data_IF_655048430747
#
_entry.id   IF_655048430747
#
_cell.length_a   1.000
_cell.length_b   1.000
_cell.length_c   1.000
_cell.angle_alpha   90.00
_cell.angle_beta   90.00
_cell.angle_gamma   90.00
#
_symmetry.space_group_name_H-M   'P 1'
#
loop_
_entity.id
_entity.type
_entity.pdbx_description
1 polymer ?
#
# COMPACT_ATOMS: atom_id res chain seq x y z
N UNK A 1 34.48 27.53 10.01
CA UNK A 1 34.28 26.83 11.01
C UNK A 1 33.30 26.09 10.62
N UNK A 2 33.60 24.63 10.78
CA UNK A 2 32.56 23.35 10.54
C UNK A 2 32.03 23.46 12.39
N UNK A 3 30.75 23.64 12.11
CA UNK A 3 29.76 22.85 13.41
C UNK A 3 29.76 21.48 13.35
N UNK A 4 31.16 20.40 13.36
CA UNK A 4 30.81 19.84 13.96
C UNK A 4 29.34 18.85 15.09
N UNK A 5 28.13 18.78 14.60
CA UNK A 5 27.22 17.73 15.74
C UNK A 5 27.29 16.69 15.47
N UNK A 6 28.14 16.21 16.60
CA UNK A 6 28.27 15.04 17.16
C UNK A 6 26.57 14.63 18.00
N UNK A 7 25.76 14.75 17.40
CA UNK A 7 24.41 14.01 18.27
C UNK A 7 24.62 12.54 18.02
N UNK A 8 24.54 11.68 19.20
CA UNK A 8 24.59 10.39 18.81
C UNK A 8 22.85 10.37 18.00
N UNK A 9 22.93 9.72 16.95
CA UNK A 9 21.86 9.67 16.57
C UNK A 9 21.45 8.62 16.48
N UNK A 10 20.34 8.58 17.58
CA UNK A 10 19.27 7.35 17.98
C UNK A 10 19.03 6.40 16.96
N UNK A 11 19.50 5.53 16.93
CA UNK A 11 19.41 4.42 15.56
C UNK A 11 17.84 3.89 16.13
N UNK A 12 17.09 4.01 15.00
CA UNK A 12 15.64 3.30 15.54
C UNK A 12 15.13 2.22 14.39
N UNK A 13 14.44 1.40 15.27
CA UNK A 13 13.98 0.09 14.35
C UNK A 13 12.08 0.53 13.81
N UNK A 14 12.45 0.66 12.62
CA UNK A 14 11.27 1.44 11.43
C UNK A 14 10.55 0.16 10.91
N UNK A 15 9.44 -0.43 11.67
CA UNK A 15 9.02 -1.01 10.76
C UNK A 15 7.67 -1.13 10.31
N UNK A 16 7.52 -1.24 8.66
CA UNK A 16 6.65 -0.59 7.90
C UNK A 16 5.46 -1.74 7.73
N UNK A 17 4.19 -1.82 8.25
CA UNK A 17 3.15 -2.96 7.39
C UNK A 17 2.99 -2.84 6.43
N UNK A 18 2.66 -3.99 6.04
CA UNK A 18 1.95 -4.39 4.20
C UNK A 18 1.17 -5.48 4.25
N UNK A 19 0.74 -5.53 3.41
CA UNK A 19 -0.33 -6.83 3.06
C UNK A 19 0.64 -7.97 2.69
N UNK A 20 -0.17 -9.47 3.78
CA UNK A 20 0.13 -10.46 3.03
C UNK A 20 1.05 -10.62 1.54
N UNK A 21 1.87 -11.40 1.50
CA UNK A 21 2.50 -11.31 -0.30
C UNK A 21 2.91 -10.17 -1.22
N UNK A 22 3.29 -8.87 -0.08
CA UNK A 22 3.55 -7.56 -0.56
C UNK A 22 4.89 -7.22 0.28
N UNK A 23 5.46 -8.33 1.06
CA UNK A 23 6.51 -8.17 1.48
C UNK A 23 7.88 -7.86 0.97
N UNK A 24 8.25 -9.04 0.28
CA UNK A 24 9.11 -8.49 -1.29
C UNK A 24 8.81 -6.93 -2.28
N UNK A 25 7.67 -7.20 -1.98
CA UNK A 25 7.43 -5.98 -3.20
C UNK A 25 7.90 -4.63 -2.40
N UNK A 26 7.29 -4.78 -0.87
CA UNK A 26 7.64 -3.40 -0.38
C UNK A 26 9.36 -3.25 0.11
N UNK A 27 10.05 -4.20 0.20
CA UNK A 27 11.64 -4.46 0.39
C UNK A 27 12.07 -4.14 -0.83
N UNK A 28 11.28 -4.72 -1.63
CA UNK A 28 11.99 -3.64 -3.00
C UNK A 28 11.90 -2.24 -3.39
N UNK A 29 10.77 -1.78 -2.78
CA UNK A 29 10.44 -0.58 -2.74
C UNK A 29 11.46 0.61 -2.05
N UNK A 30 11.78 0.04 -0.88
CA UNK A 30 12.52 0.73 0.15
C UNK A 30 14.24 0.49 -0.34
N UNK A 31 14.18 -0.58 -1.06
CA UNK A 31 15.89 -0.39 -1.53
C UNK A 31 15.75 0.71 -3.16
N UNK A 32 14.70 0.99 -3.34
CA UNK A 32 14.78 2.01 -4.64
C UNK A 32 14.61 3.57 -3.92
N UNK A 33 13.96 3.20 -2.31
CA UNK A 33 14.20 4.56 -1.73
C UNK A 33 15.45 5.02 -1.19
N UNK A 34 16.56 3.71 -0.86
CA UNK A 34 17.92 4.48 -0.21
C UNK A 34 18.25 3.21 0.84
N UNK A 35 17.09 2.59 1.05
CA UNK A 35 17.07 1.47 2.28
C UNK A 35 17.30 0.08 1.85
N UNK A 36 18.14 -0.24 1.26
CA UNK A 36 18.41 -1.71 0.99
C UNK A 36 18.71 -2.81 1.53
N UNK A 37 19.16 -2.55 3.20
CA UNK A 37 19.49 -3.51 4.46
C UNK A 37 18.17 -3.12 4.89
N UNK A 38 17.29 -4.13 4.50
CA UNK A 38 16.01 -4.95 5.27
C UNK A 38 15.79 -6.14 5.62
N UNK A 39 14.66 -5.99 6.43
CA UNK A 39 14.91 -7.57 7.53
C UNK A 39 13.16 -7.98 7.17
N UNK A 40 12.93 -9.06 6.05
CA UNK A 40 11.76 -9.58 5.52
C UNK A 40 10.57 -9.97 6.98
N UNK A 41 9.61 -9.74 7.34
CA UNK A 41 8.81 -9.73 8.81
C UNK A 41 6.86 -10.52 8.24
N UNK A 42 6.42 -11.22 8.34
CA UNK A 42 5.07 -11.77 8.27
C UNK A 42 4.48 -10.33 8.01
N UNK A 43 4.06 -9.82 7.09
CA UNK A 43 3.17 -8.85 6.77
C UNK A 43 3.45 -7.09 7.28
N UNK A 44 4.90 -7.44 7.14
CA UNK A 44 6.45 -6.37 7.46
C UNK A 44 7.44 -6.14 6.97
N UNK A 45 7.96 -5.55 6.79
CA UNK A 45 9.62 -4.93 6.76
C UNK A 45 10.37 -4.17 7.69
N UNK A 46 11.04 -4.37 8.25
CA UNK A 46 12.00 -3.40 9.32
C UNK A 46 13.34 -2.69 8.64
N UNK A 47 13.73 -1.79 9.04
CA UNK A 47 15.22 -1.12 8.53
C UNK A 47 15.27 -0.71 9.74
N UNK A 48 16.36 -0.36 10.00
CA UNK A 48 17.06 1.18 11.03
C UNK A 48 16.90 2.46 10.10
N UNK A 49 17.04 3.75 11.15
CA UNK A 49 16.73 4.45 10.70
C UNK A 49 16.85 5.84 11.57
N UNK A 50 16.59 7.29 10.99
CA UNK A 50 15.90 7.85 11.80
C UNK A 50 14.94 8.88 11.96
N UNK A 51 14.56 9.39 12.76
CA UNK A 51 13.02 10.29 12.59
C UNK A 51 13.25 10.97 10.92
N UNK A 52 13.92 11.71 10.62
CA UNK A 52 13.88 12.25 9.24
C UNK A 52 13.48 11.02 8.53
N UNK A 53 14.11 9.43 7.73
CA UNK A 53 13.37 8.86 7.43
C UNK A 53 11.91 7.99 7.73
N UNK A 54 11.72 8.38 9.37
CA UNK A 54 10.02 8.04 9.56
C UNK A 54 9.53 9.32 8.53
N UNK A 55 9.52 10.35 8.75
CA UNK A 55 9.07 11.61 7.93
C UNK A 55 9.12 11.15 6.59
N UNK A 56 9.92 10.73 5.87
CA UNK A 56 10.51 10.47 4.54
C UNK A 56 9.77 9.49 4.32
N UNK A 57 9.97 8.15 4.90
CA UNK A 57 8.61 7.30 4.42
C UNK A 57 7.23 7.23 4.35
N UNK A 58 6.71 8.16 5.42
CA UNK A 58 5.55 8.42 5.81
C UNK A 58 4.71 9.22 4.33
N UNK A 59 6.07 10.22 3.59
CA UNK A 59 5.32 11.02 2.72
C UNK A 59 5.13 9.75 1.44
N UNK A 60 6.62 8.93 1.22
CA UNK A 60 6.70 8.43 -0.06
C UNK A 60 6.73 6.78 -0.20
N UNK A 61 6.27 5.98 0.75
CA UNK A 61 5.86 4.67 0.99
C UNK A 61 4.60 4.32 0.30
N UNK A 62 4.67 3.85 -1.02
CA UNK A 62 3.14 3.67 -1.60
C UNK A 62 2.34 2.41 -1.12
N UNK A 63 3.58 1.42 -0.66
CA UNK A 63 3.22 -0.37 -0.55
C UNK A 63 2.73 -0.24 0.98
N UNK A 64 3.55 0.36 2.02
CA UNK A 64 3.48 0.42 3.13
C UNK A 64 1.54 0.66 3.72
N UNK A 65 1.30 -0.15 4.91
CA UNK A 65 0.16 0.40 5.09
C UNK A 65 0.01 1.33 6.51
N UNK A 66 1.50 1.38 7.42
CA UNK A 66 1.83 2.24 8.28
C UNK A 66 2.70 1.98 8.68
N UNK A 67 3.67 2.82 9.40
CA UNK A 67 5.50 3.03 9.57
C UNK A 67 5.24 3.22 11.35
N UNK A 68 5.45 1.88 11.73
CA UNK A 68 6.06 2.40 12.96
C UNK A 68 7.54 1.98 13.76
N UNK A 69 7.33 3.06 14.72
CA UNK A 69 8.99 2.80 15.35
C UNK A 69 8.92 2.49 16.55
N UNK A 70 9.70 1.09 17.17
CA UNK A 70 9.79 0.51 17.97
C UNK A 70 10.01 1.52 19.45
N UNK A 71 9.09 1.41 20.50
CA UNK A 71 8.95 1.80 22.02
C UNK A 71 10.21 0.88 22.78
N UNK A 72 9.77 -0.19 22.79
CA UNK A 72 10.28 -1.01 23.49
C UNK A 72 9.85 -2.71 23.32
N UNK A 73 10.80 -3.69 23.77
CA UNK A 73 10.78 -4.89 23.64
C UNK A 73 10.53 -5.28 24.93
N UNK A 74 9.68 -6.61 25.06
CA UNK A 74 10.34 -6.86 26.29
C UNK A 74 9.46 -8.25 27.12
N UNK A 75 9.96 -9.27 27.24
CA UNK A 75 9.02 -10.80 27.46
C UNK A 75 8.60 -10.48 29.13
N UNK A 76 7.10 -11.00 28.84
CA UNK A 76 6.11 -10.93 30.14
C UNK A 76 5.84 -12.63 30.55
N UNK A 77 5.36 -12.85 31.82
CA UNK A 77 5.50 -14.14 32.45
C UNK A 77 3.53 -13.78 32.79
N UNK A 78 3.06 -12.49 32.86
CA UNK A 78 1.52 -12.49 33.68
C UNK A 78 1.09 -11.24 32.98
N UNK A 79 -0.19 -11.40 33.02
CA UNK A 79 -1.17 -9.83 32.35
C UNK A 79 -0.04 -8.74 33.63
N UNK A 80 0.17 -9.04 35.10
CA UNK A 80 0.17 -7.61 35.44
C UNK A 80 1.78 -7.72 35.13
N UNK A 81 2.85 -8.17 34.22
CA UNK A 81 4.02 -8.22 33.96
C UNK A 81 3.79 -7.33 32.90
N UNK A 82 2.91 -7.80 32.10
CA UNK A 82 2.19 -6.29 30.77
C UNK A 82 2.40 -5.30 31.52
N UNK A 83 1.55 -5.30 32.58
CA UNK A 83 1.41 -3.45 33.24
C UNK A 83 2.45 -2.88 33.77
N UNK A 84 2.93 -3.72 34.42
CA UNK A 84 5.24 -3.39 35.15
C UNK A 84 5.37 -3.04 34.36
N UNK A 85 5.57 -3.48 33.12
CA UNK A 85 6.46 -3.18 32.31
C UNK A 85 6.37 -1.90 31.22
N UNK A 86 5.05 -1.68 30.85
CA UNK A 86 4.24 -1.04 30.13
C UNK A 86 4.57 0.33 31.05
N UNK A 87 4.26 0.68 32.32
CA UNK A 87 4.55 1.65 33.07
C UNK A 87 5.90 2.69 33.78
N UNK A 88 6.68 1.36 33.23
CA UNK A 88 8.13 2.11 32.75
C UNK A 88 8.57 2.65 31.92
N UNK A 89 7.70 2.79 30.89
CA UNK A 89 7.92 3.57 29.70
C UNK A 89 7.40 4.96 30.36
N UNK A 90 8.47 6.21 29.61
CA UNK A 90 8.33 7.35 29.97
C UNK A 90 7.42 8.09 28.66
N UNK A 91 6.13 7.66 29.20
CA UNK A 91 5.13 7.88 28.29
C UNK A 91 4.64 9.59 28.08
N UNK A 92 4.76 10.27 29.32
CA UNK A 92 5.03 11.60 29.20
C UNK A 92 6.22 12.60 28.03
N UNK A 93 7.32 11.99 28.02
CA UNK A 93 8.06 12.45 27.30
C UNK A 93 7.85 11.73 25.75
N UNK A 94 6.92 11.74 25.26
CA UNK A 94 6.72 10.95 24.18
C UNK A 94 5.31 12.01 23.19
N UNK A 95 4.32 12.27 24.75
CA UNK A 95 3.17 12.99 23.89
C UNK A 95 2.40 14.20 24.99
N UNK A 96 1.91 14.97 24.51
CA UNK A 96 0.96 15.79 26.08
C UNK A 96 0.06 15.40 25.96
N UNK A 97 -0.08 15.45 27.56
CA UNK A 97 -1.48 15.22 28.13
C UNK A 97 -2.84 15.66 27.12
N UNK A 98 -2.79 16.29 26.59
CA UNK A 98 -4.10 17.32 25.71
C UNK A 98 -4.40 16.65 24.55
N UNK A 99 -3.14 15.31 24.22
CA UNK A 99 -3.32 14.95 23.01
C UNK A 99 -4.52 13.56 23.37
N UNK A 100 -5.54 13.14 22.26
CA UNK A 100 -5.89 11.77 22.75
C UNK A 100 -5.37 10.57 21.90
N UNK A 101 -5.18 9.25 22.77
CA UNK A 101 -4.50 8.24 22.34
C UNK A 101 -5.41 7.02 22.19
N UNK A 102 -5.13 5.60 21.77
CA UNK A 102 -5.55 4.85 21.46
C UNK A 102 -4.25 3.57 21.51
N UNK A 103 -4.65 2.83 22.13
CA UNK A 103 -3.63 1.11 21.96
C UNK A 103 -4.48 0.32 20.90
N UNK A 104 -3.74 -0.20 19.80
CA UNK A 104 -4.80 -1.15 18.93
C UNK A 104 -3.03 -2.32 18.43
N UNK A 105 -3.69 -3.23 17.95
CA UNK A 105 -2.25 -4.23 17.69
C UNK A 105 -3.15 -5.64 17.30
N UNK A 106 -2.20 -6.71 17.25
CA UNK A 106 -2.20 -7.89 17.45
C UNK A 106 -1.76 -8.71 18.58
N UNK A 107 -2.81 -9.92 18.95
CA UNK A 107 -2.27 -10.36 20.20
C UNK A 107 -1.93 -11.82 19.90
N UNK A 108 -1.21 -12.94 19.90
CA UNK A 108 -0.84 -14.22 19.91
C UNK A 108 -0.63 -15.00 21.09
N UNK A 109 -1.17 -15.18 21.75
CA UNK A 109 -0.75 -15.52 23.08
C UNK A 109 -1.68 -16.15 23.65
N UNK A 110 -1.14 -17.50 24.20
CA UNK A 110 -1.73 -17.98 25.30
C UNK A 110 -2.11 -17.62 26.51
N UNK A 111 -1.52 -16.39 26.77
CA UNK A 111 -1.26 -15.69 28.75
C UNK A 111 -3.10 -15.12 28.30
N UNK A 112 -3.55 -14.57 27.61
CA UNK A 112 -5.03 -13.72 27.24
C UNK A 112 -5.78 -14.25 27.18
N UNK A 113 -6.89 -14.95 27.67
CA UNK A 113 -8.56 -15.64 27.18
C UNK A 113 -8.98 -14.48 26.64
N UNK A 114 -8.77 -13.26 26.46
CA UNK A 114 -9.33 -12.16 25.31
C UNK A 114 -8.00 -10.80 24.82
N UNK A 115 -7.81 -11.73 23.12
CA UNK A 115 -6.93 -10.36 22.72
C UNK A 115 -7.29 -8.53 22.52
N UNK A 116 -8.56 -8.16 23.37
CA UNK A 116 -8.30 -7.31 23.61
C UNK A 116 -8.21 -6.54 25.18
N UNK A 117 -8.40 -7.48 25.96
CA UNK A 117 -7.42 -7.20 27.24
C UNK A 117 -5.99 -6.41 27.54
N UNK A 118 -5.44 -6.99 26.07
CA UNK A 118 -4.01 -6.54 26.43
C UNK A 118 -4.05 -4.85 26.11
N UNK A 119 -4.78 -4.61 25.26
CA UNK A 119 -5.12 -2.97 25.26
C UNK A 119 -4.91 -2.17 26.17
N UNK A 120 -6.24 -2.78 26.20
CA UNK A 120 -6.76 -1.81 28.06
C UNK A 120 -5.61 -2.05 29.00
N UNK A 121 -4.61 -3.11 29.18
CA UNK A 121 -4.09 -2.86 30.57
C UNK A 121 -2.84 -2.15 29.80
N UNK A 122 -2.13 -1.90 28.47
CA UNK A 122 -1.40 -0.86 28.08
C UNK A 122 -1.72 0.33 28.43
N UNK A 123 -2.84 0.40 27.84
CA UNK A 123 -3.94 1.61 28.11
C UNK A 123 -3.71 2.37 29.45
N UNK A 124 -4.11 1.36 30.33
CA UNK A 124 -4.30 1.88 31.84
C UNK A 124 -2.44 2.12 32.14
N UNK A 125 -1.61 1.80 31.80
CA UNK A 125 -0.27 1.77 32.08
C UNK A 125 -0.08 3.61 32.07
N UNK A 126 -0.64 4.16 30.67
CA UNK A 126 -0.16 4.66 30.13
C UNK A 126 -0.95 5.93 30.86
N UNK A 127 -2.01 5.88 30.94
CA UNK A 127 -2.91 6.61 31.91
C UNK A 127 -2.91 6.91 33.20
N UNK A 128 -2.22 5.61 34.45
CA UNK A 128 -1.46 5.64 35.44
C UNK A 128 -0.16 6.66 35.29
N UNK A 129 0.67 6.61 34.32
CA UNK A 129 2.25 7.38 34.29
C UNK A 129 1.83 8.70 33.72
N UNK A 130 0.97 9.25 33.70
CA UNK A 130 0.12 10.65 33.75
C UNK A 130 0.11 11.12 34.46
N UNK A 131 -0.98 10.18 35.52
CA UNK A 131 -1.45 10.76 36.71
C UNK A 131 -0.65 10.64 37.63
N UNK A 132 0.42 9.95 37.84
CA UNK A 132 1.58 9.89 38.42
C UNK A 132 3.14 11.03 38.25
N UNK A 133 2.49 11.71 37.23
CA UNK A 133 3.71 12.47 36.88
C UNK A 133 2.96 14.29 36.63
N UNK A 134 1.93 14.36 36.85
CA UNK A 134 1.25 15.07 36.56
C UNK A 134 -0.44 15.55 37.10
N UNK A 135 -1.00 14.27 37.65
CA UNK A 135 -2.05 14.36 38.35
C UNK A 135 -3.56 14.49 37.07
N UNK A 136 -3.25 14.28 36.49
CA UNK A 136 -3.57 14.57 34.82
C UNK A 136 -3.81 13.62 33.68
N UNK A 137 -4.36 13.02 33.01
CA UNK A 137 -4.53 11.83 32.24
C UNK A 137 -5.13 12.09 30.88
N UNK A 138 -4.54 11.46 29.56
CA UNK A 138 -4.92 11.92 28.33
C UNK A 138 -6.05 11.28 28.22
N UNK A 139 -6.87 11.99 27.11
CA UNK A 139 -8.29 10.99 26.95
C UNK A 139 -8.00 9.90 25.31
N UNK A 140 -9.23 8.95 25.48
CA UNK A 140 -9.09 7.94 24.82
C UNK A 140 -9.62 7.86 24.01
N UNK A 141 -9.70 7.94 23.00
CA UNK A 141 -10.29 8.08 21.13
C UNK A 141 -9.90 6.77 20.60
N UNK A 142 -10.80 5.95 20.19
CA UNK A 142 -10.62 4.66 19.24
C UNK A 142 -10.83 5.20 17.68
N UNK A 143 -11.42 5.72 17.41
CA UNK A 143 -11.76 6.83 15.98
C UNK A 143 -10.69 7.04 14.96
N UNK A 144 -10.33 8.32 15.99
CA UNK A 144 -9.16 8.88 15.13
C UNK A 144 -8.29 9.49 16.31
N UNK A 145 -7.59 8.88 16.57
CA UNK A 145 -6.58 9.12 17.83
C UNK A 145 -5.41 9.90 17.26
N UNK A 146 -4.85 11.12 18.09
CA UNK A 146 -4.25 11.68 17.51
C UNK A 146 -2.42 11.06 17.76
N UNK A 147 -2.35 10.26 18.54
CA UNK A 147 -1.51 9.50 18.99
C UNK A 147 -1.99 7.80 18.98
N UNK A 148 -1.36 7.03 18.59
CA UNK A 148 -1.53 5.52 18.36
C UNK A 148 -0.39 4.61 18.42
N UNK A 149 -0.58 3.94 19.27
CA UNK A 149 0.51 2.94 19.80
C UNK A 149 -0.51 1.86 19.11
N UNK A 150 0.72 0.82 18.70
CA UNK A 150 0.66 -0.50 17.95
C UNK A 150 1.55 -1.55 19.05
N UNK A 151 0.68 -2.37 19.75
CA UNK A 151 0.95 -3.71 19.96
C UNK A 151 1.21 -4.75 19.98
N UNK A 152 2.36 -5.26 19.83
CA UNK A 152 2.18 -6.82 19.00
C UNK A 152 2.82 -7.77 20.29
N UNK A 153 1.94 -9.00 19.89
CA UNK A 153 2.16 -9.87 21.19
C UNK A 153 2.43 -11.00 20.62
N UNK A 154 3.30 -11.68 20.72
CA UNK A 154 3.72 -13.20 19.85
C UNK A 154 4.29 -13.97 21.24
N UNK A 155 3.27 -14.84 21.67
CA UNK A 155 3.52 -15.51 22.89
C UNK A 155 3.58 -14.76 24.21
N UNK A 156 4.86 -14.92 24.77
CA UNK A 156 5.68 -13.75 25.72
C UNK A 156 6.07 -13.04 25.41
N UNK A 157 6.55 -12.39 23.78
CA UNK A 157 7.33 -11.76 23.74
C UNK A 157 6.23 -10.20 23.61
N UNK A 158 6.82 -8.92 23.47
CA UNK A 158 5.49 -7.77 23.85
C UNK A 158 6.48 -7.21 22.99
N UNK A 159 5.90 -6.15 21.95
CA UNK A 159 6.78 -5.39 21.25
C UNK A 159 5.67 -4.29 21.41
N UNK A 160 6.04 -2.93 21.65
CA UNK A 160 5.16 -1.73 21.85
C UNK A 160 5.82 -0.32 20.80
N UNK A 161 5.10 -0.47 20.08
CA UNK A 161 6.02 0.91 18.74
C UNK A 161 4.29 2.05 18.82
N UNK A 162 5.47 2.78 18.56
CA UNK A 162 4.46 4.11 18.45
C UNK A 162 3.95 4.21 16.65
N UNK A 163 2.66 4.21 16.17
CA UNK A 163 2.50 4.21 14.82
C UNK A 163 2.15 5.93 14.29
N UNK A 164 3.46 6.29 13.50
CA UNK A 164 3.96 7.41 12.97
C UNK A 164 2.66 7.74 12.32
N UNK A 165 2.36 7.16 11.00
CA UNK A 165 1.15 7.07 10.49
C UNK A 165 -0.47 7.28 10.72
N UNK A 166 -0.62 7.30 11.81
CA UNK A 166 -2.13 7.32 12.34
C UNK A 166 -3.11 6.81 11.95
N UNK A 167 -4.00 7.14 11.15
CA UNK A 167 -4.42 6.48 9.66
C UNK A 167 -4.02 5.57 8.99
N UNK A 168 -4.55 4.71 8.74
CA UNK A 168 -4.04 3.82 7.64
C UNK A 168 -3.56 4.62 5.76
N UNK A 169 -2.02 4.63 5.65
CA UNK A 169 -1.31 5.26 4.52
C UNK A 169 -2.28 4.89 3.16
N UNK A 170 -3.37 3.81 3.09
CA UNK A 170 -3.77 4.43 2.01
C UNK A 170 -5.13 5.09 1.72
N UNK A 171 -5.30 5.87 2.98
CA UNK A 171 -6.20 7.26 2.61
C UNK A 171 -5.20 8.28 2.39
N UNK A 172 -4.90 8.20 1.06
CA UNK A 172 -3.76 9.16 0.39
C UNK A 172 -4.58 10.59 0.51
N UNK A 173 -5.48 11.22 0.35
CA UNK A 173 -6.24 11.93 0.68
C UNK A 173 -6.65 12.81 -0.80
N UNK A 174 -6.32 12.41 -2.25
CA UNK A 174 -6.74 12.39 -3.33
C UNK A 174 -8.29 11.85 -3.89
N UNK A 175 -8.48 11.40 -2.98
CA UNK A 175 -10.19 10.41 -3.12
C UNK A 175 -11.41 11.75 -2.65
N UNK A 176 -11.64 12.02 -3.96
CA UNK A 176 -13.05 12.57 -3.61
C UNK A 176 -14.28 12.25 -3.90
N UNK A 177 -14.67 11.05 -4.91
CA UNK A 177 -15.27 10.13 -4.93
C UNK A 177 -15.06 8.10 -5.26
N UNK A 178 -16.54 7.90 -4.44
CA UNK A 178 -15.86 6.41 -4.15
C UNK A 178 -16.88 5.76 -5.39
N UNK A 179 -16.62 4.12 -5.83
CA UNK A 179 -17.60 3.31 -5.96
C UNK A 179 -17.88 2.76 -4.88
N UNK A 180 -19.29 1.29 -5.08
CA UNK A 180 -19.35 1.06 -3.81
C UNK A 180 -18.19 -0.25 -3.12
N UNK A 181 -17.14 -0.51 -4.33
CA UNK A 181 -15.98 -1.02 -3.52
C UNK A 181 -14.63 -0.64 -4.15
N UNK A 182 -14.18 0.54 -3.68
CA UNK A 182 -13.14 0.55 -4.66
C UNK A 182 -11.84 -0.33 -4.07
N UNK A 183 -10.85 -0.46 -5.26
CA UNK A 183 -9.54 -1.07 -4.49
C UNK A 183 -8.87 -0.08 -3.75
N UNK A 184 -8.07 -1.13 -2.49
CA UNK A 184 -7.79 0.13 -1.51
C UNK A 184 -6.33 0.00 -2.58
N UNK A 185 -5.40 1.51 -2.41
CA UNK A 185 -4.46 2.42 -2.84
C UNK A 185 -2.87 1.59 -3.06
N UNK A 186 -3.26 1.15 -1.48
CA UNK A 186 -2.04 0.58 -1.13
C UNK A 186 -1.97 -1.06 -1.96
N UNK A 187 -2.94 -1.33 -1.73
CA UNK A 187 -3.37 -2.57 -3.07
C UNK A 187 -2.78 -2.68 -4.24
N UNK A 188 -3.48 -1.03 -4.63
CA UNK A 188 -3.67 -0.57 -6.29
C UNK A 188 -1.63 -0.63 -6.42
N UNK A 189 -0.68 0.07 -5.64
CA UNK A 189 0.31 0.51 -5.72
C UNK A 189 0.91 -0.76 -5.66
N UNK A 190 0.75 -1.67 -4.85
CA UNK A 190 1.50 -2.80 -4.84
C UNK A 190 1.64 -3.65 -5.78
N UNK A 191 0.54 -4.00 -6.40
CA UNK A 191 -0.10 -4.75 -7.40
C UNK A 191 0.88 -4.04 -8.84
N UNK A 192 1.14 -2.80 -9.18
CA UNK A 192 1.58 -1.90 -9.94
C UNK A 192 3.11 -2.61 -10.30
N UNK A 193 4.03 -2.26 -9.01
CA UNK A 193 5.18 -2.63 -8.70
C UNK A 193 5.43 -4.31 -8.81
N UNK A 194 4.47 -4.84 -8.36
CA UNK A 194 4.66 -6.51 -8.48
C UNK A 194 4.59 -6.73 -9.73
N UNK A 195 4.07 -6.01 -10.48
CA UNK A 195 3.38 -6.37 -11.88
C UNK A 195 5.12 -6.01 -12.97
N UNK A 196 5.71 -5.58 -12.34
CA UNK A 196 7.22 -5.13 -12.87
C UNK A 196 7.08 -3.99 -13.86
N UNK A 197 5.90 -2.64 -13.82
CA UNK A 197 5.45 -2.18 -15.07
C UNK A 197 6.83 -1.50 -15.15
N UNK A 198 7.18 -1.33 -16.15
CA UNK A 198 8.77 -0.45 -16.53
C UNK A 198 8.56 1.25 -16.53
N UNK A 199 7.35 1.88 -16.67
CA UNK A 199 6.76 3.13 -16.53
C UNK A 199 6.81 4.12 -17.32
N UNK A 200 7.58 3.69 -18.61
CA UNK A 200 7.12 3.88 -20.12
C UNK A 200 6.39 3.51 -21.30
N UNK A 201 5.77 2.05 -21.25
CA UNK A 201 4.72 1.13 -21.83
C UNK A 201 3.84 1.88 -21.61
N UNK A 202 2.31 2.30 -22.41
CA UNK A 202 1.85 2.62 -22.54
C UNK A 202 0.53 1.55 -21.22
N UNK A 203 0.20 2.36 -20.08
CA UNK A 203 -0.64 1.67 -19.32
C UNK A 203 -2.14 1.64 -19.84
N UNK A 204 -3.21 0.91 -19.59
CA UNK A 204 -4.26 0.14 -19.40
C UNK A 204 -4.78 -0.60 -18.65
N UNK A 205 -6.03 0.46 -17.77
CA UNK A 205 -6.97 -0.10 -16.86
C UNK A 205 -8.53 -0.18 -17.82
N UNK A 206 -8.71 -1.00 -18.32
CA UNK A 206 -10.12 -1.38 -19.26
C UNK A 206 -11.38 -1.58 -18.00
N UNK A 207 -11.03 -2.09 -16.60
CA UNK A 207 -12.36 -1.77 -15.99
C UNK A 207 -11.91 -0.67 -14.83
N UNK A 208 -11.35 0.33 -15.06
CA UNK A 208 -10.99 1.37 -14.00
C UNK A 208 -11.79 1.80 -12.94
N UNK A 209 -12.85 1.52 -12.79
CA UNK A 209 -13.60 1.98 -11.83
C UNK A 209 -13.87 3.03 -11.64
N UNK A 210 -13.59 3.65 -10.59
CA UNK A 210 -12.92 4.98 -9.68
C UNK A 210 -11.49 5.78 -10.32
N UNK A 211 -10.67 4.53 -10.89
CA UNK A 211 -9.71 4.98 -10.98
C UNK A 211 -8.56 4.82 -10.40
N UNK A 212 -8.42 3.88 -9.64
CA UNK A 212 -7.37 3.75 -8.29
C UNK A 212 -6.42 3.31 -8.99
N UNK A 213 -6.08 2.44 -9.76
CA UNK A 213 -4.98 2.01 -10.44
C UNK A 213 -4.53 2.75 -11.49
N UNK A 214 -5.30 3.99 -12.19
CA UNK A 214 -4.55 5.16 -12.52
C UNK A 214 -4.04 5.81 -12.11
N UNK A 215 -4.70 6.32 -10.89
CA UNK A 215 -4.12 7.20 -9.91
C UNK A 215 -2.61 6.94 -9.42
N UNK A 216 -2.26 5.70 -8.90
CA UNK A 216 -1.26 4.94 -8.55
C UNK A 216 -0.52 5.10 -9.38
N UNK A 217 -0.91 4.65 -10.93
CA UNK A 217 0.20 3.99 -11.84
C UNK A 217 0.45 5.64 -12.36
N UNK A 218 0.33 6.56 -12.38
CA UNK A 218 0.65 8.17 -12.55
C UNK A 218 1.75 8.62 -11.46
N UNK A 219 1.00 8.39 -9.89
CA UNK A 219 1.78 8.97 -8.96
C UNK A 219 3.02 7.81 -9.16
N UNK A 220 3.21 6.70 -9.08
CA UNK A 220 4.56 6.17 -9.72
C UNK A 220 5.44 6.72 -11.01
N UNK A 221 4.76 6.66 -12.01
CA UNK A 221 5.19 7.32 -13.13
C UNK A 221 6.17 8.81 -13.04
N UNK A 222 5.45 9.65 -12.09
CA UNK A 222 5.52 10.92 -12.36
C UNK A 222 6.52 11.51 -10.85
N UNK A 223 6.55 10.05 -10.13
CA UNK A 223 7.81 10.30 -9.36
C UNK A 223 7.32 11.26 -8.41
N UNK A 224 6.42 11.15 -8.10
CA UNK A 224 4.83 12.04 -7.17
C UNK A 224 4.94 11.33 -5.96
N UNK A 225 4.93 11.44 -4.37
CA UNK A 225 4.62 10.83 -3.52
C UNK A 225 3.69 10.66 -3.30
N UNK A 226 3.10 9.07 -2.83
CA UNK A 226 1.77 8.70 -2.92
C UNK A 226 1.13 9.60 -1.81
N UNK A 227 1.80 9.99 -0.40
CA UNK A 227 0.91 10.64 0.26
C UNK A 227 1.02 12.06 0.41
N UNK A 228 1.13 12.72 -0.78
CA UNK A 228 1.23 14.31 -0.97
C UNK A 228 -0.09 14.99 -0.33
N UNK A 229 -0.79 14.40 -0.88
CA UNK A 229 -2.22 15.29 -0.95
C UNK A 229 -2.68 15.00 0.96
N UNK A 230 -1.95 14.17 2.00
CA UNK A 230 -2.21 13.56 2.70
C UNK A 230 -1.91 14.66 3.94
N UNK A 231 -3.01 14.94 4.53
CA UNK A 231 -3.05 16.08 5.60
C UNK A 231 -2.51 15.75 7.04
N UNK A 232 -3.01 14.38 7.24
CA UNK A 232 -2.60 14.30 8.77
C UNK A 232 -1.63 13.13 8.95
N UNK A 233 -0.75 13.59 9.86
CA UNK A 233 0.48 12.06 9.98
C UNK A 233 0.16 12.29 11.88
N UNK A 234 0.30 11.32 12.39
CA UNK A 234 0.36 10.84 13.57
C UNK A 234 1.67 11.06 14.55
N UNK A 235 2.85 11.41 13.89
CA UNK A 235 3.91 12.13 14.33
C UNK A 235 4.26 13.48 14.55
N UNK A 236 3.27 13.87 13.77
CA UNK A 236 3.22 15.99 14.13
C UNK A 236 2.54 15.77 15.66
N UNK A 237 1.97 14.94 16.06
CA UNK A 237 0.99 15.05 17.47
C UNK A 237 2.45 14.36 18.69
N UNK A 238 3.54 14.55 18.83
CA UNK A 238 4.84 13.91 19.26
C UNK A 238 5.57 15.19 19.34
N UNK A 239 6.33 15.03 21.00
CA UNK A 239 7.23 15.93 21.53
C UNK A 239 8.21 16.31 20.48
N UNK A 240 8.89 15.15 19.91
CA UNK A 240 10.21 15.06 19.46
C UNK A 240 9.64 15.16 17.98
N UNK A 241 8.92 16.41 17.28
CA UNK A 241 8.28 16.50 16.18
C UNK A 241 9.53 17.84 15.70
N UNK A 242 9.70 17.10 14.62
CA UNK A 242 10.77 18.39 13.71
C UNK A 242 10.23 18.35 12.88
N UNK A 243 9.49 19.91 12.54
CA UNK A 243 8.82 20.93 11.81
C UNK A 243 9.91 21.23 10.83
N UNK A 244 11.36 21.30 11.20
CA UNK A 244 12.28 22.34 9.68
C UNK A 244 12.34 21.45 8.95
N UNK A 245 12.93 19.57 9.44
CA UNK A 245 12.83 18.50 8.42
C UNK A 245 11.98 18.10 8.06
N UNK A 246 10.32 17.90 8.55
CA UNK A 246 9.35 17.94 7.78
C UNK A 246 8.99 18.89 6.69
N UNK A 247 9.47 19.98 6.85
CA UNK A 247 9.11 20.76 6.02
C UNK A 247 9.92 20.87 4.85
N UNK A 248 11.05 20.77 4.87
CA UNK A 248 12.42 20.44 4.20
C UNK A 248 12.27 19.52 3.19
N UNK A 249 11.53 17.91 3.82
CA UNK A 249 11.11 16.91 2.72
C UNK A 249 9.84 17.45 2.06
N UNK A 250 9.00 17.74 2.69
CA UNK A 250 7.81 18.19 2.19
C UNK A 250 7.93 19.14 0.78
N UNK A 251 8.29 19.82 1.35
CA UNK A 251 8.40 21.13 1.05
C UNK A 251 9.40 20.76 -0.73
N UNK A 252 10.46 19.86 -0.68
CA UNK A 252 11.20 19.47 -1.70
C UNK A 252 10.73 18.30 -2.82
N UNK A 253 9.44 18.28 -2.36
CA UNK A 253 8.67 16.45 -3.05
C UNK A 253 7.98 17.08 -4.20
N UNK A 254 8.42 16.76 -5.43
CA UNK A 254 7.65 16.88 -6.54
C UNK A 254 6.20 16.75 -6.57
N UNK A 255 5.97 18.17 -7.01
CA UNK A 255 3.95 17.77 -6.83
C UNK A 255 3.55 18.11 -8.19
N UNK A 256 4.32 18.90 -9.34
CA UNK A 256 3.98 19.15 -10.35
C UNK A 256 4.88 18.23 -11.72
N UNK A 257 3.82 17.79 -12.28
CA UNK A 257 4.62 17.59 -13.70
C UNK A 257 4.10 18.40 -14.63
N UNK A 258 4.81 18.41 -16.03
CA UNK A 258 4.79 18.89 -17.42
C UNK A 258 4.43 18.26 -18.02
N UNK A 259 4.15 17.12 -17.89
CA UNK A 259 3.93 16.12 -18.77
C UNK A 259 4.50 14.24 -18.13
N UNK A 260 3.76 13.41 -18.62
CA UNK A 260 3.59 12.11 -17.85
C UNK A 260 4.57 11.37 -18.85
N UNK A 261 5.82 10.33 -18.48
CA UNK A 261 6.58 9.51 -19.17
C UNK A 261 6.02 8.50 -20.27
N UNK A 262 4.93 8.22 -19.88
CA UNK A 262 4.09 7.36 -20.84
C UNK A 262 2.67 7.94 -20.91
N UNK A 263 1.41 7.30 -21.69
CA UNK A 263 0.41 7.33 -22.39
C UNK A 263 -0.36 6.65 -21.01
N UNK A 264 -1.38 7.46 -20.19
CA UNK A 264 -2.06 6.27 -19.29
C UNK A 264 -3.58 6.16 -19.57
N UNK A 265 -4.08 5.50 -19.61
CA UNK A 265 -5.59 5.49 -20.44
C UNK A 265 -6.27 4.01 -19.42
N UNK A 266 -7.29 4.67 -19.42
CA UNK A 266 -8.48 3.89 -18.22
C UNK A 266 -9.85 3.75 -18.92
N UNK A 267 -10.53 2.91 -19.37
CA UNK A 267 -11.69 2.90 -19.82
C UNK A 267 -12.88 1.47 -18.91
N UNK A 268 -14.25 2.34 -18.56
CA UNK A 268 -14.59 1.39 -17.84
C UNK A 268 -16.75 1.80 -18.57
N UNK A 269 -17.60 0.68 -18.49
CA UNK A 269 -18.51 0.79 -19.07
C UNK A 269 -19.31 1.66 -18.99
N UNK A 270 -19.62 1.72 -17.48
CA UNK A 270 -20.46 2.80 -16.39
C UNK A 270 -20.06 4.48 -16.94
N UNK A 271 -20.51 5.13 -17.50
CA UNK A 271 -20.15 6.86 -17.65
C UNK A 271 -20.31 7.31 -16.13
N UNK A 272 -20.86 7.25 -14.67
CA UNK A 272 -20.58 7.52 -13.66
C UNK A 272 -19.51 7.23 -12.92
N UNK A 273 -19.39 5.40 -13.16
CA UNK A 273 -17.48 5.44 -13.20
C UNK A 273 -16.31 6.15 -13.55
N UNK A 274 -16.78 6.57 -14.89
CA UNK A 274 -16.06 7.50 -14.97
C UNK A 274 -15.73 8.77 -15.03
N UNK A 275 -17.12 9.22 -14.53
CA UNK A 275 -17.36 10.86 -13.94
C UNK A 275 -16.34 10.96 -12.77
N UNK A 276 -16.62 10.03 -11.94
CA UNK A 276 -16.25 9.68 -10.71
C UNK A 276 -14.34 9.94 -10.67
N UNK A 277 -14.01 9.13 -11.65
CA UNK A 277 -12.51 9.27 -12.11
C UNK A 277 -12.24 10.34 -12.49
N UNK A 278 -12.86 11.09 -13.26
CA UNK A 278 -12.15 12.13 -13.47
C UNK A 278 -12.41 13.09 -12.27
N UNK A 279 -13.20 12.87 -11.69
CA UNK A 279 -12.87 13.57 -10.18
C UNK A 279 -12.16 13.88 -9.47
N UNK A 280 -11.87 12.10 -9.28
CA UNK A 280 -10.71 12.58 -8.36
C UNK A 280 -9.10 12.43 -9.08
N UNK A 281 -9.05 12.36 -10.48
CA UNK A 281 -8.29 13.10 -11.27
C UNK A 281 -7.82 14.60 -10.86
N UNK A 282 -8.15 14.97 -11.33
CA UNK A 282 -8.42 16.52 -11.00
C UNK A 282 -7.72 16.72 -9.59
N UNK A 283 -8.01 16.41 -8.70
CA UNK A 283 -6.77 16.86 -7.40
C UNK A 283 -5.44 16.95 -7.74
N UNK A 284 -4.94 16.15 -9.13
CA UNK A 284 -3.49 16.03 -9.17
C UNK A 284 -3.26 16.82 -10.23
N UNK A 285 -1.83 17.01 -10.44
CA UNK A 285 -1.80 17.81 -11.32
C UNK A 285 -1.11 17.17 -12.74
N UNK A 286 -0.89 15.64 -12.65
CA UNK A 286 -0.74 14.66 -13.72
C UNK A 286 -2.34 14.10 -14.34
N UNK A 287 -3.73 14.71 -13.64
CA UNK A 287 -4.74 14.16 -14.00
C UNK A 287 -5.21 14.45 -15.42
N UNK A 288 -5.22 15.79 -16.05
CA UNK A 288 -4.85 16.08 -17.28
C UNK A 288 -4.53 15.38 -18.20
N UNK A 289 -3.21 14.62 -17.58
CA UNK A 289 -2.67 13.64 -18.97
C UNK A 289 -3.06 12.71 -19.20
N UNK A 290 -4.18 12.01 -18.53
CA UNK A 290 -4.70 10.57 -18.15
C UNK A 290 -6.13 10.70 -18.65
N UNK A 291 -5.91 9.50 -20.13
CA UNK A 291 -7.49 9.65 -20.86
C UNK A 291 -8.15 8.62 -20.14
N UNK A 292 -9.49 9.41 -19.99
CA UNK A 292 -10.75 8.42 -19.75
C UNK A 292 -11.93 8.47 -20.55
N UNK A 293 -12.18 7.24 -20.84
CA UNK A 293 -13.25 6.97 -21.72
C UNK A 293 -14.40 5.93 -20.91
N UNK A 294 -15.64 6.39 -21.38
CA UNK A 294 -17.21 5.32 -21.16
C UNK A 294 -17.10 4.30 -22.60
N UNK A 295 -16.73 3.30 -22.45
CA UNK A 295 -17.06 2.15 -23.08
C UNK A 295 -16.81 0.79 -22.75
N UNK A 296 -17.19 -0.65 -23.37
CA UNK A 296 -16.92 -1.46 -23.35
C UNK A 296 -14.96 -1.41 -23.71
N UNK A 297 -14.29 -2.77 -22.55
CA UNK A 297 -13.28 -3.03 -22.14
C UNK A 297 -12.63 -3.47 -24.23
N UNK A 298 -13.85 -3.92 -24.80
CA UNK A 298 -13.77 -4.54 -26.51
C UNK A 298 -13.10 -2.95 -27.03
N UNK A 299 -13.54 -2.06 -27.10
CA UNK A 299 -13.63 -0.93 -27.86
C UNK A 299 -12.40 -0.42 -27.77
N UNK A 300 -11.46 -0.40 -26.39
CA UNK A 300 -9.79 -0.11 -26.69
C UNK A 300 -8.95 -1.10 -27.82
N UNK A 301 -8.64 -0.12 -28.32
CA UNK A 301 -7.57 -0.64 -29.82
C UNK A 301 -6.17 -0.17 -29.60
N UNK A 302 -5.32 -0.70 -29.80
CA UNK A 302 -3.67 -0.20 -30.03
C UNK A 302 -3.40 -0.36 -31.50
N UNK A 303 -2.69 0.72 -32.05
CA UNK A 303 -1.68 0.41 -33.49
C UNK A 303 -1.16 -1.12 -32.95
N UNK A 304 -0.93 -1.90 -34.60
CA UNK A 304 -0.36 -2.89 -34.83
C UNK A 304 1.09 -3.02 -34.07
N UNK A 305 2.08 -2.01 -33.90
CA UNK A 305 3.36 -2.43 -33.12
C UNK A 305 3.04 -1.56 -31.73
N UNK A 306 2.02 -1.11 -31.31
CA UNK A 306 2.35 -0.64 -29.77
C UNK A 306 2.21 -1.60 -28.80
N UNK A 307 3.14 -1.63 -27.77
CA UNK A 307 3.28 -2.74 -26.90
C UNK A 307 2.15 -1.88 -25.32
N UNK A 308 1.41 -2.43 -25.37
CA UNK A 308 0.62 -1.84 -24.28
C UNK A 308 0.54 -3.12 -23.17
N UNK A 309 1.02 -2.00 -21.79
CA UNK A 309 0.36 -2.74 -20.11
C UNK A 309 -0.49 -2.87 -19.60
N UNK A 310 -1.14 -3.80 -19.56
CA UNK A 310 -2.70 -3.71 -19.22
C UNK A 310 -2.45 -3.97 -17.36
N UNK A 311 -2.77 -3.94 -17.12
CA UNK A 311 -3.36 -4.28 -15.69
C UNK A 311 -4.84 -3.87 -14.43
N UNK A 312 -5.86 -5.02 -14.48
CA UNK A 312 -7.08 -5.10 -14.18
C UNK A 312 -7.67 -5.57 -13.44
N UNK A 313 -8.69 -5.05 -12.95
CA UNK A 313 -9.80 -5.59 -12.10
C UNK A 313 -10.78 -6.03 -12.60
N UNK A 314 -11.10 -6.83 -13.33
CA UNK A 314 -12.62 -6.90 -13.82
C UNK A 314 -13.77 -7.73 -12.70
N UNK A 315 -14.70 -7.27 -13.14
CA UNK A 315 -16.17 -7.27 -11.90
C UNK A 315 -15.83 -8.83 -11.84
N UNK A 316 -16.42 -9.29 -10.39
CA UNK A 316 -16.22 -11.02 -9.92
C UNK A 316 -17.20 -11.29 -8.98
N UNK A 317 -17.50 -12.27 -8.04
CA UNK A 317 -18.56 -12.65 -7.28
C UNK A 317 -19.95 -11.86 -7.76
N UNK A 318 -20.86 -11.80 -6.65
CA UNK A 318 -22.25 -11.42 -6.81
C UNK A 318 -22.60 -10.18 -7.43
N UNK A 319 -21.91 -9.61 -8.59
CA UNK A 319 -22.19 -8.35 -9.43
C UNK A 319 -21.85 -8.86 -10.55
N UNK A 320 -21.97 -10.27 -10.99
CA UNK A 320 -21.88 -10.61 -12.34
C UNK A 320 -22.53 -12.39 -12.35
N UNK A 321 -22.68 -12.99 -11.25
CA UNK A 321 -22.81 -14.46 -10.73
C UNK A 321 -23.49 -15.50 -12.46
N UNK A 322 -24.50 -14.66 -13.04
CA UNK A 322 -24.76 -14.87 -14.17
C UNK A 322 -23.91 -15.25 -15.69
N UNK A 323 -22.81 -14.22 -15.47
CA UNK A 323 -22.22 -13.99 -16.83
C UNK A 323 -20.70 -13.91 -16.88
N UNK A 324 -20.26 -14.52 -15.52
CA UNK A 324 -18.64 -14.31 -15.02
C UNK A 324 -18.06 -15.20 -16.16
N UNK A 325 -18.11 -16.43 -16.81
CA UNK A 325 -17.72 -17.33 -17.98
C UNK A 325 -17.82 -16.45 -19.06
N UNK A 326 -18.49 -16.01 -19.46
CA UNK A 326 -18.91 -15.43 -20.91
C UNK A 326 -17.81 -13.77 -21.11
N UNK A 327 -17.79 -13.22 -19.83
CA UNK A 327 -16.98 -11.52 -19.76
C UNK A 327 -15.11 -12.22 -19.97
N UNK A 328 -15.17 -13.20 -19.28
CA UNK A 328 -13.85 -13.73 -18.94
C UNK A 328 -13.11 -14.47 -20.35
N UNK A 329 -13.85 -15.27 -21.61
CA UNK A 329 -13.84 -15.97 -21.96
C UNK A 329 -14.19 -14.31 -23.40
N UNK A 330 -14.70 -13.68 -23.16
CA UNK A 330 -14.41 -12.35 -23.82
C UNK A 330 -12.97 -11.60 -24.02
N UNK A 331 -12.93 -11.41 -22.70
CA UNK A 331 -11.95 -10.72 -22.11
C UNK A 331 -10.29 -11.63 -22.73
N UNK A 332 -10.40 -12.99 -22.67
CA UNK A 332 -9.53 -13.84 -23.37
C UNK A 332 -9.33 -13.53 -25.02
N UNK A 333 -10.07 -13.61 -25.20
CA UNK A 333 -10.32 -13.18 -27.15
C UNK A 333 -10.27 -12.00 -27.00
N UNK A 334 -10.40 -11.07 -26.96
CA UNK A 334 -9.84 -9.31 -26.88
C UNK A 334 -8.75 -9.65 -26.64
N UNK A 335 -8.03 -10.21 -25.55
CA UNK A 335 -6.15 -10.25 -25.51
C UNK A 335 -5.56 -10.85 -26.97
N UNK A 336 -6.14 -12.05 -27.22
CA UNK A 336 -5.42 -12.66 -28.39
C UNK A 336 -5.31 -11.92 -29.91
N UNK A 337 -6.45 -11.36 -29.97
CA UNK A 337 -7.02 -10.91 -31.04
C UNK A 337 -6.46 -9.39 -31.58
N UNK A 338 -6.80 -8.28 -30.60
CA UNK A 338 -6.78 -6.97 -30.22
C UNK A 338 -5.46 -6.51 -29.61
N UNK A 339 -5.52 -7.15 -28.21
CA UNK A 339 -4.18 -6.73 -27.57
C UNK A 339 -2.73 -7.60 -27.84
N UNK A 340 -2.86 -7.89 -29.19
CA UNK A 340 -1.26 -8.70 -29.26
C UNK A 340 -0.09 -7.95 -28.92
N UNK A 341 0.81 -8.89 -28.38
CA UNK A 341 2.16 -7.87 -28.23
C UNK A 341 2.21 -7.50 -26.78
N UNK A 342 1.27 -8.00 -26.24
CA UNK A 342 0.56 -7.11 -24.72
C UNK A 342 1.17 -7.79 -23.83
N UNK A 343 1.35 -7.22 -22.27
CA UNK A 343 1.22 -7.75 -21.19
C UNK A 343 -0.02 -7.45 -20.42
N UNK A 344 -0.52 -8.36 -20.09
CA UNK A 344 -2.25 -8.31 -19.26
C UNK A 344 -1.76 -8.74 -17.66
N UNK A 345 -1.91 -8.05 -16.71
CA UNK A 345 -1.88 -8.39 -15.49
C UNK A 345 -3.70 -8.52 -15.03
N UNK A 346 -3.79 -9.46 -14.39
CA UNK A 346 -5.08 -9.68 -13.98
C UNK A 346 -5.58 -10.11 -12.61
N UNK A 347 -6.25 -9.05 -11.94
CA UNK A 347 -6.38 -9.67 -10.03
C UNK A 347 -7.63 -9.97 -10.33
N UNK A 348 -7.81 -11.11 -9.63
CA UNK A 348 -9.75 -11.62 -10.10
C UNK A 348 -10.04 -12.69 -8.38
N UNK A 349 -10.88 -12.75 -7.77
CA UNK A 349 -11.27 -13.82 -6.48
C UNK A 349 -11.60 -15.61 -7.69
N UNK A 350 -12.11 -14.93 -9.09
CA UNK A 350 -13.21 -16.00 -9.41
C UNK A 350 -11.78 -16.61 -10.63
N UNK A 351 -11.37 -17.94 -9.76
CA UNK A 351 -10.35 -18.70 -10.37
C UNK A 351 -11.32 -20.00 -11.80
N UNK A 352 -12.53 -19.62 -11.88
CA UNK A 352 -12.99 -20.49 -13.04
C UNK A 352 -13.12 -19.40 -14.17
N UNK A 353 -13.26 -17.93 -13.53
CA UNK A 353 -13.44 -16.91 -14.69
C UNK A 353 -11.61 -17.07 -15.02
N UNK A 354 -10.76 -17.15 -14.80
CA UNK A 354 -9.45 -17.32 -14.81
C UNK A 354 -9.21 -18.39 -15.48
N UNK A 355 -9.62 -19.27 -15.65
CA UNK A 355 -9.63 -20.66 -16.40
C UNK A 355 -10.36 -20.16 -18.12
N UNK A 356 -11.43 -19.82 -17.59
CA UNK A 356 -11.90 -19.15 -19.15
C UNK A 356 -11.52 -18.26 -20.08
N UNK A 357 -10.03 -17.58 -19.19
CA UNK A 357 -9.45 -16.36 -20.57
C UNK A 357 -8.78 -17.41 -21.52
N UNK A 358 -8.58 -18.73 -21.40
CA UNK A 358 -8.02 -19.39 -22.67
C UNK A 358 -6.80 -19.12 -22.85
N UNK A 359 -6.07 -18.80 -21.96
CA UNK A 359 -4.75 -18.56 -21.71
C UNK A 359 -3.65 -18.51 -20.65
N UNK A 360 -2.60 -19.81 -21.52
CA UNK A 360 -2.13 -19.61 -19.94
C UNK A 360 -0.98 -18.53 -19.59
N UNK A 361 -1.18 -18.60 -18.34
CA UNK A 361 -0.78 -17.49 -17.19
C UNK A 361 1.25 -17.90 -17.14
N UNK A 362 1.47 -16.43 -17.60
CA UNK A 362 3.33 -16.32 -17.54
C UNK A 362 3.21 -16.68 -15.95
N UNK A 363 2.90 -15.71 -15.48
CA UNK A 363 3.20 -15.84 -13.83
C UNK A 363 2.00 -15.57 -12.92
N UNK A 364 1.90 -15.70 -11.51
CA UNK A 364 0.87 -16.38 -11.15
C UNK A 364 1.35 -15.99 -9.26
N UNK A 365 0.66 -15.06 -8.63
CA UNK A 365 0.58 -14.59 -7.64
C UNK A 365 -0.73 -14.86 -6.64
N UNK A 366 -0.62 -14.94 -5.56
CA UNK A 366 -1.65 -14.93 -4.56
C UNK A 366 -1.39 -13.73 -3.59
N UNK A 367 -2.87 -12.71 -3.73
CA UNK A 367 -2.44 -12.10 -2.68
C UNK A 367 -4.06 -11.64 -2.31
N UNK A 368 -4.01 -10.18 -1.71
CA UNK A 368 -5.32 -10.12 -0.88
C UNK A 368 -5.77 -8.76 -1.05
N UNK A 369 -7.12 -8.57 -1.64
CA UNK A 369 -7.89 -6.92 -1.37
C UNK A 369 -8.70 -7.09 -0.75
N UNK A 370 -8.54 -6.30 -0.08
CA UNK A 370 -9.13 -6.42 1.76
C UNK A 370 -8.65 -8.28 2.55
N UNK A 371 -10.24 -8.56 2.72
CA UNK A 371 -10.16 -10.03 3.28
C UNK A 371 -10.25 -11.01 2.14
N UNK A 372 -10.59 -10.67 1.17
CA UNK A 372 -10.78 -11.27 -0.35
C UNK A 372 -9.56 -12.03 -1.03
N UNK A 373 -9.37 -13.34 -0.91
CA UNK A 373 -8.01 -13.80 -1.73
C UNK A 373 -8.49 -13.56 -3.07
N UNK A 374 -7.18 -13.13 -3.51
CA UNK A 374 -7.37 -13.33 -4.90
C UNK A 374 -6.29 -13.64 -5.90
N UNK A 375 -6.25 -14.16 -7.02
CA UNK A 375 -5.23 -14.78 -7.57
C UNK A 375 -5.12 -13.52 -9.12
N UNK A 376 -3.74 -13.22 -8.95
CA UNK A 376 -2.86 -12.03 -9.22
C UNK A 376 -2.14 -12.33 -10.96
N UNK A 377 -2.59 -12.90 -11.95
CA UNK A 377 -1.97 -13.28 -12.87
C UNK A 377 -1.40 -12.70 -14.26
N UNK A 378 -0.39 -13.13 -15.05
CA UNK A 378 0.39 -12.33 -16.09
C UNK A 378 -0.18 -13.41 -17.35
N UNK A 379 -0.35 -12.97 -18.43
CA UNK A 379 -0.85 -13.00 -19.20
C UNK A 379 0.15 -12.41 -20.50
N UNK A 380 1.27 -12.73 -21.53
CA UNK A 380 1.49 -12.75 -22.61
C UNK A 380 1.06 -12.49 -24.03
N UNK A 381 0.60 -12.10 -24.34
CA UNK A 381 0.06 -11.84 -26.04
C UNK A 381 0.75 -11.87 -26.82
N UNK A 382 0.76 -12.64 -28.03
CA UNK A 382 1.78 -12.48 -29.16
C UNK A 382 1.01 -12.35 -30.69
N UNK A 383 1.83 -11.85 -31.83
CA UNK A 383 1.28 -11.75 -33.07
C UNK A 383 1.41 -13.25 -33.56
N UNK A 384 0.49 -13.78 -33.73
CA UNK A 384 0.39 -15.59 -34.36
C UNK A 384 0.58 -16.58 -32.91
N UNK A 385 1.27 -17.70 -33.02
CA UNK A 385 1.43 -18.57 -32.56
C UNK A 385 2.72 -18.55 -31.42
N UNK A 386 2.54 -18.80 -30.01
CA UNK A 386 3.82 -19.06 -29.18
C UNK A 386 5.02 -19.75 -29.84
N UNK A 387 4.76 -20.34 -31.09
CA UNK A 387 5.48 -21.63 -31.67
C UNK A 387 6.24 -20.81 -32.68
N UNK A 388 5.81 -20.02 -33.02
CA UNK A 388 6.61 -18.76 -34.28
C UNK A 388 7.30 -18.19 -33.96
N UNK A 389 7.29 -17.39 -32.35
CA UNK A 389 8.06 -16.30 -31.96
C UNK A 389 9.35 -17.44 -31.56
N UNK A 390 9.16 -18.34 -30.45
CA UNK A 390 10.27 -19.44 -30.22
C UNK A 390 10.23 -20.48 -30.47
N UNK A 391 10.77 -20.71 -31.91
CA UNK A 391 11.15 -21.91 -32.69
C UNK A 391 11.79 -23.02 -31.22
N UNK A 392 11.30 -24.58 -31.57
CA UNK A 392 12.26 -25.36 -30.38
C UNK A 392 13.64 -25.49 -31.15
N UNK A 393 14.53 -25.20 -30.19
CA UNK A 393 15.84 -25.51 -30.24
C UNK A 393 16.07 -27.02 -30.53
N UNK A 394 16.63 -27.26 -32.04
CA UNK A 394 16.80 -28.40 -32.47
C UNK A 394 17.92 -29.14 -31.23
N UNK A 395 17.02 -30.13 -30.81
CA UNK A 395 17.82 -31.28 -30.08
C UNK A 395 19.13 -31.87 -31.22
N UNK A 396 19.71 -31.51 -31.27
CA UNK A 396 21.13 -32.04 -32.35
C UNK A 396 21.55 -33.39 -31.40
N UNK A 397 20.87 -34.15 -31.99
CA UNK A 397 21.24 -36.11 -31.84
C UNK A 397 22.47 -36.24 -31.73
N UNK A 398 23.16 -36.55 -30.75
CA UNK A 398 24.22 -37.63 -30.56
C UNK A 398 23.98 -38.73 -29.98
#
# INVERSE_FOLDING_TARGET
>A
MEKKSSGNKEELKITLKCLFGFEQTLAEELAELGYPKTEILNRAVRITGSWRDVYYLNLYARCAISILVEIDKFFINSEEDLYRRSLKIKWPEIFDVSKTFAVKGAVFSTLFNNTQYPYLVVKDAIVDSFRNAFDERPDVELKRPQVLFDLYIKEREVTISLNTSGIPLFQRGYREAVGDAPMNEVVAASLIRLSKWDRKTTFLDPFCGSGTLLMEAALLASGIPSNIERQHYAFKNLKNFDAEVWNEIYDNAPRNVRTLPCKIMGSDLSDEMILKTRRNLRQMSFGRFIETKACSFEENTKAEDEAIFILTNPPYGERLAANTHELYENIGNWLKHTMTNSKAWIITSSEDGLKSIGLRPSEKHKVFNGDLECSFRMFETYAGSKRTHFPAEEKEGN
#
